data_IF_804711807256
#
_entry.id   IF_804711807256
#
_cell.length_a   1.000
_cell.length_b   1.000
_cell.length_c   1.000
_cell.angle_alpha   90.00
_cell.angle_beta   90.00
_cell.angle_gamma   90.00
#
_symmetry.space_group_name_H-M   'P 1'
#
loop_
_entity.id
_entity.type
_entity.pdbx_description
1 polymer ?
#
# COMPACT_ATOMS: atom_id res chain seq x y z
N UNK A 1 -21.67 -2.96 -11.12
CA UNK A 1 -20.68 -2.53 -11.55
C UNK A 1 -21.27 -2.47 -13.14
N UNK A 2 -21.10 -1.72 -14.16
CA UNK A 2 -21.22 -1.28 -15.63
C UNK A 2 -20.29 -1.77 -16.13
N UNK A 3 -20.25 -2.43 -17.54
CA UNK A 3 -19.51 -2.68 -18.32
C UNK A 3 -19.31 -1.77 -19.28
N UNK A 4 -18.44 -1.29 -18.87
CA UNK A 4 -18.00 -0.31 -20.31
C UNK A 4 -17.45 -0.31 -21.04
N UNK A 5 -18.00 -0.65 -22.36
CA UNK A 5 -16.94 -1.06 -23.86
C UNK A 5 -16.79 -0.13 -24.81
N UNK A 6 -15.71 -0.37 -25.81
CA UNK A 6 -15.53 0.47 -27.23
C UNK A 6 -15.80 -0.55 -28.05
N UNK A 7 -16.72 0.08 -29.03
CA UNK A 7 -16.36 -0.72 -30.26
C UNK A 7 -15.41 0.07 -31.43
N UNK A 8 -14.80 -0.28 -32.35
CA UNK A 8 -13.64 -0.05 -33.44
C UNK A 8 -14.58 -0.36 -34.60
N UNK A 9 -15.25 0.36 -35.03
CA UNK A 9 -15.55 -0.21 -36.61
C UNK A 9 -14.61 -0.02 -37.56
N UNK A 10 -13.80 -1.17 -38.72
CA UNK A 10 -12.67 -1.06 -39.20
C UNK A 10 -13.23 -0.86 -40.62
N UNK A 11 -14.54 -1.36 -40.78
CA UNK A 11 -14.96 -0.80 -42.11
C UNK A 11 -15.13 0.73 -42.41
N UNK A 12 -15.59 1.41 -41.01
CA UNK A 12 -15.44 3.15 -41.35
C UNK A 12 -14.61 3.36 -41.17
N UNK A 13 -13.39 3.02 -40.03
CA UNK A 13 -12.60 3.59 -39.90
C UNK A 13 -11.45 3.60 -41.26
N UNK A 14 -11.50 5.40 -41.19
CA UNK A 14 -10.07 5.95 -42.30
C UNK A 14 -8.90 6.29 -42.14
N UNK A 15 -8.47 5.82 -40.98
CA UNK A 15 -6.90 5.86 -40.64
C UNK A 15 -6.64 7.41 -40.18
N UNK A 16 -7.84 8.26 -40.09
CA UNK A 16 -7.54 9.89 -40.29
C UNK A 16 -6.88 10.45 -38.79
N UNK A 17 -7.11 9.53 -37.68
CA UNK A 17 -5.62 10.34 -36.75
C UNK A 17 -6.39 11.26 -35.77
N UNK A 18 -7.88 12.02 -36.47
CA UNK A 18 -8.54 12.72 -35.47
C UNK A 18 -8.87 12.02 -33.91
N UNK A 19 -9.04 10.90 -33.53
CA UNK A 19 -9.19 10.06 -32.45
C UNK A 19 -7.70 10.37 -31.56
N UNK A 20 -6.72 10.19 -31.97
CA UNK A 20 -5.31 10.72 -31.70
C UNK A 20 -5.32 12.25 -31.17
N UNK A 21 -5.69 12.94 -32.18
CA UNK A 21 -5.53 14.30 -31.15
C UNK A 21 -6.29 14.70 -30.40
N UNK A 22 -7.67 14.70 -30.84
CA UNK A 22 -8.70 15.04 -29.66
C UNK A 22 -8.39 14.43 -28.09
N UNK A 23 -7.42 13.52 -28.02
CA UNK A 23 -7.25 12.71 -27.08
C UNK A 23 -6.46 13.15 -26.20
N UNK A 24 -5.09 13.74 -27.14
CA UNK A 24 -4.34 14.56 -26.88
C UNK A 24 -4.87 16.10 -26.15
N UNK A 25 -5.17 16.51 -27.07
CA UNK A 25 -5.68 17.75 -26.72
C UNK A 25 -6.98 17.61 -25.30
N UNK A 26 -7.66 16.65 -25.18
CA UNK A 26 -8.43 16.51 -23.57
C UNK A 26 -7.64 16.71 -22.91
N UNK A 27 -6.52 15.97 -23.04
CA UNK A 27 -5.69 15.51 -21.82
C UNK A 27 -4.38 16.38 -21.42
N UNK A 28 -4.22 17.33 -22.54
CA UNK A 28 -2.89 17.68 -22.32
C UNK A 28 -1.74 17.55 -22.39
N UNK A 29 -2.12 16.33 -23.20
CA UNK A 29 -0.76 15.10 -23.53
C UNK A 29 0.60 16.07 -23.88
N UNK A 30 2.26 15.98 -23.87
CA UNK A 30 3.02 16.04 -24.69
C UNK A 30 3.06 15.55 -25.69
N UNK A 31 4.04 16.11 -26.91
CA UNK A 31 4.62 16.06 -27.80
C UNK A 31 5.21 13.87 -27.64
N UNK A 32 4.48 13.08 -28.32
CA UNK A 32 5.15 11.66 -28.27
C UNK A 32 4.54 10.79 -26.78
N UNK A 33 3.05 11.47 -26.30
CA UNK A 33 2.71 10.57 -25.42
C UNK A 33 0.93 10.20 -26.12
N UNK A 34 0.83 9.24 -26.02
CA UNK A 34 -0.47 8.86 -26.79
C UNK A 34 -1.20 8.14 -26.04
N UNK A 35 -2.51 8.31 -25.77
CA UNK A 35 -3.72 7.21 -25.10
C UNK A 35 -4.19 6.47 -25.81
N UNK A 36 -4.12 6.62 -27.39
CA UNK A 36 -4.66 5.93 -28.28
C UNK A 36 -3.86 5.88 -29.81
N UNK A 37 -3.91 4.95 -30.77
CA UNK A 37 -2.47 5.21 -32.05
C UNK A 37 -3.84 4.58 -32.65
N UNK A 38 -3.18 5.17 -34.69
CA UNK A 38 -3.78 5.19 -35.82
C UNK A 38 -2.40 4.48 -36.37
N UNK A 39 -2.13 3.49 -36.67
CA UNK A 39 -0.88 2.73 -36.97
C UNK A 39 -1.16 2.13 -38.86
N UNK A 40 -0.72 2.60 -39.42
CA UNK A 40 -0.35 1.78 -40.90
C UNK A 40 -0.03 0.42 -40.65
N UNK A 41 -0.78 -0.38 -41.16
CA UNK A 41 -0.70 -2.00 -41.84
C UNK A 41 -0.41 -1.61 -43.33
N UNK A 42 0.76 -1.96 -43.38
CA UNK A 42 1.71 -1.81 -45.06
C UNK A 42 1.06 -2.52 -46.33
N UNK A 43 0.87 -2.16 -47.60
CA UNK A 43 0.13 -2.65 -48.41
C UNK A 43 0.71 -4.12 -49.16
N UNK A 44 0.48 -5.36 -48.16
CA UNK A 44 0.31 -6.46 -48.72
C UNK A 44 -0.27 -7.62 -47.54
N UNK A 45 -1.54 -8.07 -47.91
CA UNK A 45 -1.67 -9.42 -47.25
C UNK A 45 -0.31 -10.80 -47.90
N UNK A 46 -0.63 -11.39 -47.24
CA UNK A 46 0.07 -12.67 -47.48
C UNK A 46 0.10 -13.39 -49.08
N UNK A 47 -1.07 -12.85 -49.79
CA UNK A 47 -1.56 -13.19 -50.90
C UNK A 47 -1.11 -12.17 -52.06
N UNK A 48 -0.27 -10.93 -51.50
CA UNK A 48 0.38 -9.75 -51.87
C UNK A 48 -0.94 -8.83 -52.73
N UNK A 49 -1.67 -9.29 -52.15
CA UNK A 49 -3.11 -8.20 -52.47
C UNK A 49 -3.37 -7.00 -51.70
N UNK A 50 -3.27 -5.63 -52.15
CA UNK A 50 -2.82 -4.53 -51.61
C UNK A 50 -3.99 -4.11 -50.64
N UNK A 51 -3.55 -4.09 -49.96
CA UNK A 51 -4.43 -4.21 -48.36
C UNK A 51 -3.94 -3.11 -47.52
N UNK A 52 -4.28 -1.51 -47.92
CA UNK A 52 -4.38 -0.65 -46.82
C UNK A 52 -4.92 -0.37 -45.85
N UNK A 53 -4.97 -0.72 -44.88
CA UNK A 53 -5.51 -0.81 -43.49
C UNK A 53 -4.66 -0.34 -42.15
N UNK A 54 -5.54 0.18 -41.05
CA UNK A 54 -4.53 0.63 -39.99
C UNK A 54 -4.90 -0.46 -38.80
N UNK A 55 -3.70 -0.37 -37.60
CA UNK A 55 -4.35 -0.77 -36.33
C UNK A 55 -4.90 0.17 -35.72
N UNK A 56 -6.06 0.62 -35.48
CA UNK A 56 -6.24 1.89 -34.18
C UNK A 56 -6.66 1.36 -33.13
N UNK A 57 -5.69 1.05 -31.64
CA UNK A 57 -6.32 0.80 -30.94
C UNK A 57 -5.46 1.64 -29.38
N UNK A 58 -5.77 1.28 -28.27
CA UNK A 58 -5.35 1.82 -27.21
C UNK A 58 -6.15 1.21 -26.02
N UNK A 59 -5.96 1.32 -24.72
CA UNK A 59 -6.40 0.25 -23.49
C UNK A 59 -7.88 -0.20 -23.41
N UNK A 60 -7.27 -1.84 -23.37
CA UNK A 60 -8.34 -2.62 -23.69
C UNK A 60 -9.43 -2.33 -22.59
N UNK A 61 -9.07 -1.71 -21.27
CA UNK A 61 -10.05 -2.01 -20.32
C UNK A 61 -10.27 -3.28 -18.89
N UNK A 62 -9.39 -4.39 -19.90
CA UNK A 62 -9.53 -5.61 -19.84
C UNK A 62 -10.62 -6.12 -18.19
N UNK A 63 -11.16 -7.00 -18.53
CA UNK A 63 -12.12 -7.76 -17.13
C UNK A 63 -11.03 -8.54 -16.73
N UNK A 64 -10.17 -9.13 -16.78
CA UNK A 64 -9.27 -9.78 -16.46
C UNK A 64 -7.64 -9.16 -16.02
N UNK A 65 -7.53 -7.93 -15.88
CA UNK A 65 -6.40 -6.93 -16.14
C UNK A 65 -5.40 -7.27 -15.44
N UNK A 66 -4.12 -8.00 -16.08
CA UNK A 66 -3.18 -8.44 -15.16
C UNK A 66 -1.99 -6.83 -14.86
N UNK A 67 -2.78 -5.68 -15.62
CA UNK A 67 -1.48 -4.88 -14.77
C UNK A 67 -2.23 -4.55 -13.35
N UNK A 68 -3.16 -4.62 -12.97
CA UNK A 68 -4.14 -4.45 -11.25
C UNK A 68 -3.25 -5.30 -10.57
N UNK A 69 -2.85 -6.41 -10.85
CA UNK A 69 -2.01 -7.74 -9.92
C UNK A 69 -0.61 -7.25 -9.89
N UNK A 70 -0.07 -6.86 -11.28
CA UNK A 70 0.93 -6.40 -11.32
C UNK A 70 1.62 -4.90 -10.32
N UNK A 71 0.71 -4.28 -9.44
CA UNK A 71 0.80 -3.14 -9.27
C UNK A 71 1.47 -2.92 -7.85
N UNK A 72 2.20 -2.62 -7.38
CA UNK A 72 2.80 -3.08 -5.53
C UNK A 72 2.15 -2.25 -4.88
N UNK A 73 1.92 -0.78 -5.12
CA UNK A 73 1.36 0.19 -4.72
C UNK A 73 0.21 0.01 -4.41
N UNK A 74 -1.16 -0.72 -5.29
CA UNK A 74 -2.33 -0.48 -6.01
C UNK A 74 -2.62 1.21 -6.70
N UNK A 75 -2.08 1.46 -7.24
CA UNK A 75 -2.38 2.62 -8.10
C UNK A 75 -2.96 2.42 -8.97
N UNK A 76 -3.01 1.56 -9.82
CA UNK A 76 -3.59 1.20 -10.71
C UNK A 76 -5.01 0.14 -10.14
N UNK A 77 -6.08 0.18 -10.41
CA UNK A 77 -7.54 -0.20 -9.77
C UNK A 77 -8.61 0.01 -10.69
N UNK A 78 -9.60 -0.51 -10.28
CA UNK A 78 -10.77 -0.46 -11.17
C UNK A 78 -11.77 0.70 -10.42
N UNK A 79 -12.02 1.44 -10.97
CA UNK A 79 -13.32 2.56 -10.16
C UNK A 79 -14.66 1.91 -10.26
N UNK A 80 -15.46 2.34 -9.93
CA UNK A 80 -16.93 2.43 -9.31
C UNK A 80 -17.76 2.01 -10.76
N UNK A 81 -17.55 3.01 -11.93
CA UNK A 81 -17.77 1.95 -13.22
C UNK A 81 -17.45 1.61 -14.29
N UNK A 82 -16.48 0.55 -13.42
CA UNK A 82 -15.77 -0.90 -14.09
C UNK A 82 -14.35 -0.58 -14.89
N UNK A 83 -14.01 0.39 -14.95
CA UNK A 83 -12.54 1.44 -15.71
C UNK A 83 -11.45 1.12 -15.09
N UNK A 84 -10.73 0.57 -15.98
CA UNK A 84 -9.01 0.51 -15.40
C UNK A 84 -8.38 2.16 -15.12
N UNK A 85 -8.20 2.71 -14.48
CA UNK A 85 -7.55 3.61 -14.13
C UNK A 85 -6.41 3.60 -13.38
N UNK A 86 -5.53 4.76 -13.33
CA UNK A 86 -4.54 4.96 -12.66
C UNK A 86 -4.66 6.47 -11.31
N UNK A 87 -4.25 6.15 -10.27
CA UNK A 87 -4.23 7.74 -9.28
C UNK A 87 -2.55 7.56 -9.35
N UNK A 88 -2.80 8.92 -9.99
CA UNK A 88 -1.35 9.73 -10.02
C UNK A 88 -0.33 9.68 -8.59
N UNK A 89 -1.66 10.12 -7.58
CA UNK A 89 -0.52 10.19 -6.61
C UNK A 89 0.27 9.04 -5.87
N UNK A 90 -0.76 7.73 -6.33
CA UNK A 90 -0.23 6.51 -5.22
C UNK A 90 1.09 5.89 -6.36
N UNK A 91 1.09 6.24 -7.55
CA UNK A 91 1.99 6.01 -8.76
C UNK A 91 3.53 5.77 -8.21
N UNK A 92 4.40 5.00 -8.57
CA UNK A 92 5.95 5.42 -8.36
C UNK A 92 6.58 4.97 -9.32
N UNK A 93 5.68 5.07 -10.58
CA UNK A 93 7.10 5.17 -12.10
C UNK A 93 7.69 3.77 -12.30
N UNK A 94 7.22 2.65 -11.29
CA UNK A 94 7.68 1.48 -11.73
C UNK A 94 8.26 0.38 -12.97
N UNK A 95 6.94 1.08 -13.88
CA UNK A 95 6.96 -0.20 -14.86
C UNK A 95 6.78 -1.19 -14.64
N UNK A 96 6.06 -1.83 -13.91
CA UNK A 96 5.37 -2.77 -13.96
C UNK A 96 4.08 -3.42 -14.64
N UNK A 97 2.95 -2.37 -14.24
CA UNK A 97 2.28 -2.31 -14.94
C UNK A 97 2.26 -1.93 -16.50
N UNK A 98 3.22 -1.19 -16.87
CA UNK A 98 3.47 -1.33 -18.25
C UNK A 98 4.27 -2.89 -18.83
N UNK A 99 4.95 -3.09 -18.13
CA UNK A 99 5.16 -4.67 -18.55
C UNK A 99 4.32 -5.72 -18.56
N UNK A 100 3.66 -5.65 -17.55
CA UNK A 100 2.31 -6.42 -17.00
C UNK A 100 1.11 -6.32 -18.61
N UNK A 101 1.70 -5.06 -19.20
CA UNK A 101 -0.22 -5.06 -20.83
C UNK A 101 0.59 -5.43 -21.98
N UNK A 102 -0.44 -6.86 -22.16
CA UNK A 102 -0.02 -7.31 -23.21
C UNK A 102 -0.42 -6.60 -24.66
N UNK A 103 -0.90 -5.63 -24.31
CA UNK A 103 -1.19 -4.74 -25.84
C UNK A 103 -0.50 -3.68 -25.92
N UNK A 104 0.64 -3.15 -24.87
CA UNK A 104 1.40 -2.11 -25.14
C UNK A 104 0.61 -0.62 -24.69
N UNK A 105 -0.30 -0.60 -24.03
CA UNK A 105 -1.15 0.52 -24.03
C UNK A 105 -0.96 1.34 -22.70
N UNK A 106 0.31 1.09 -22.27
CA UNK A 106 0.93 1.65 -20.99
C UNK A 106 1.97 2.03 -21.30
N UNK A 107 2.77 3.46 -20.68
CA UNK A 107 3.91 4.32 -20.57
C UNK A 107 4.23 4.71 -19.34
N UNK A 108 5.50 5.02 -19.16
CA UNK A 108 5.68 5.67 -18.21
C UNK A 108 5.82 7.24 -18.55
N UNK A 109 5.06 8.46 -17.71
CA UNK A 109 5.41 9.36 -18.25
C UNK A 109 6.82 10.61 -17.68
N UNK A 110 7.99 10.40 -18.38
CA UNK A 110 9.25 11.09 -17.63
C UNK A 110 8.75 12.17 -16.62
N UNK A 111 8.57 13.10 -17.21
CA UNK A 111 7.25 14.36 -17.03
C UNK A 111 6.66 14.60 -15.57
N UNK A 112 6.15 13.08 -14.99
CA UNK A 112 5.23 13.13 -14.43
C UNK A 112 5.82 12.44 -12.88
N UNK A 113 6.38 11.09 -13.00
CA UNK A 113 7.14 10.10 -12.46
C UNK A 113 5.86 9.22 -12.35
N UNK A 114 5.05 8.96 -13.35
CA UNK A 114 3.69 7.81 -13.32
C UNK A 114 3.31 7.28 -14.40
N UNK A 115 2.68 6.39 -14.37
CA UNK A 115 2.39 5.89 -15.40
C UNK A 115 0.99 6.29 -16.40
N UNK A 116 1.16 6.47 -17.43
CA UNK A 116 -0.19 6.73 -18.23
C UNK A 116 -0.69 5.65 -19.16
N UNK A 117 -2.13 5.78 -19.75
CA UNK A 117 -2.60 5.43 -20.10
C UNK A 117 -4.07 5.87 -20.33
N UNK A 118 -5.28 5.40 -21.38
CA UNK A 118 -6.10 5.68 -21.94
C UNK A 118 -6.93 5.54 -20.52
N UNK A 119 -8.10 6.25 -20.24
CA UNK A 119 -8.98 5.94 -19.09
C UNK A 119 -10.28 5.69 -19.52
N UNK A 120 -10.74 5.92 -20.73
CA UNK A 120 -11.74 6.06 -21.09
C UNK A 120 -13.49 7.40 -20.87
N UNK A 121 -11.72 8.49 -20.24
CA UNK A 121 -12.49 9.82 -20.34
C UNK A 121 -13.12 9.83 -19.08
N UNK A 122 -12.65 9.03 -18.19
CA UNK A 122 -13.34 8.77 -16.66
C UNK A 122 -13.90 10.58 -16.63
N UNK A 123 -13.58 11.23 -16.36
CA UNK A 123 -13.77 12.92 -16.02
C UNK A 123 -15.43 13.15 -16.60
N UNK A 124 -15.24 12.85 -18.16
CA UNK A 124 -16.14 13.13 -19.05
C UNK A 124 -17.56 12.25 -19.00
N UNK A 125 -17.44 10.65 -18.76
CA UNK A 125 -17.92 9.53 -18.35
C UNK A 125 -19.07 10.33 -17.43
N UNK A 126 -18.33 10.50 -15.99
CA UNK A 126 -18.75 10.88 -15.03
C UNK A 126 -19.43 12.07 -14.96
N UNK A 127 -19.42 13.07 -16.09
CA UNK A 127 -20.11 14.15 -16.35
C UNK A 127 -21.73 13.39 -17.29
N UNK A 128 -21.60 12.37 -17.84
CA UNK A 128 -22.22 11.92 -18.88
C UNK A 128 -22.11 12.05 -20.18
N UNK A 129 -21.03 12.35 -20.34
CA UNK A 129 -20.12 12.85 -21.74
C UNK A 129 -19.48 11.51 -22.30
N UNK A 130 -19.64 11.16 -23.47
CA UNK A 130 -18.65 10.19 -24.15
C UNK A 130 -17.09 10.50 -24.62
N UNK A 131 -16.50 9.74 -24.80
CA UNK A 131 -15.26 9.88 -24.94
C UNK A 131 -14.48 10.36 -25.75
N UNK A 132 -13.71 11.59 -25.70
CA UNK A 132 -13.21 12.46 -26.57
C UNK A 132 -12.83 11.95 -28.13
N UNK A 133 -12.18 10.90 -27.96
CA UNK A 133 -12.13 9.78 -29.46
C UNK A 133 -13.01 9.47 -30.19
N UNK A 134 -14.00 9.36 -29.35
CA UNK A 134 -16.15 9.23 -30.09
C UNK A 134 -16.27 10.19 -30.56
N UNK A 135 -16.25 11.37 -29.76
CA UNK A 135 -16.99 12.57 -30.15
C UNK A 135 -16.46 13.11 -31.32
N UNK A 136 -14.64 13.09 -31.27
CA UNK A 136 -14.04 13.99 -33.05
C UNK A 136 -14.30 12.66 -34.09
N UNK A 137 -14.54 11.19 -33.89
CA UNK A 137 -14.60 10.44 -35.01
C UNK A 137 -15.30 11.01 -35.86
N UNK A 138 -15.02 11.66 -37.41
CA UNK A 138 -16.00 11.77 -38.35
C UNK A 138 -16.67 10.84 -38.92
N UNK A 139 -15.82 9.57 -39.01
CA UNK A 139 -16.84 8.63 -39.75
C UNK A 139 -17.25 7.27 -38.45
N UNK A 140 -17.38 8.18 -37.44
CA UNK A 140 -18.53 7.13 -36.01
C UNK A 140 -18.03 5.54 -36.35
N UNK A 141 -17.18 5.56 -36.25
CA UNK A 141 -16.17 4.35 -36.38
C UNK A 141 -15.96 3.95 -34.74
N UNK A 142 -15.91 4.27 -34.20
CA UNK A 142 -15.75 4.25 -32.48
C UNK A 142 -17.28 4.42 -31.73
N UNK A 143 -17.99 3.41 -31.12
CA UNK A 143 -18.78 3.74 -30.38
C UNK A 143 -19.00 3.11 -29.14
N UNK A 144 -19.22 3.95 -28.24
CA UNK A 144 -18.92 3.52 -26.36
C UNK A 144 -20.77 3.64 -25.78
N UNK A 145 -20.44 2.88 -24.67
CA UNK A 145 -21.38 2.47 -23.51
C UNK A 145 -21.37 1.55 -22.73
N UNK A 146 -22.42 1.64 -21.83
CA UNK A 146 -22.29 0.07 -21.04
C UNK A 146 -23.01 -0.66 -21.53
N UNK A 147 -22.70 -2.15 -21.96
CA UNK A 147 -22.95 -3.35 -22.25
C UNK A 147 -23.98 -3.93 -21.67
N UNK A 148 -23.82 -4.16 -20.22
CA UNK A 148 -24.99 -4.35 -19.36
C UNK A 148 -26.29 -3.83 -19.90
N UNK A 149 -26.02 -2.42 -20.40
CA UNK A 149 -27.62 -1.95 -20.72
C UNK A 149 -27.64 -2.19 -22.36
N UNK A 150 -28.78 -2.72 -22.41
CA UNK A 150 -29.29 -2.84 -23.80
C UNK A 150 -29.94 -1.65 -25.00
N UNK A 151 -29.90 -0.62 -24.19
CA UNK A 151 -30.22 1.12 -24.88
C UNK A 151 -28.80 1.55 -24.88
N UNK A 152 -27.45 1.01 -24.68
CA UNK A 152 -26.81 1.39 -25.05
C UNK A 152 -26.22 1.33 -26.34
N UNK A 153 -25.63 2.89 -27.00
CA UNK A 153 -25.07 2.01 -28.58
C UNK A 153 -24.35 0.95 -28.86
N UNK A 154 -23.21 1.04 -27.82
CA UNK A 154 -22.77 -0.33 -28.04
C UNK A 154 -23.63 -1.85 -28.15
N UNK A 155 -24.03 -2.23 -27.23
CA UNK A 155 -25.42 -3.17 -26.86
C UNK A 155 -26.47 -2.90 -27.59
N UNK A 156 -26.93 -2.00 -28.57
CA UNK A 156 -27.40 -2.13 -29.75
C UNK A 156 -26.29 -2.73 -31.32
N UNK A 157 -25.08 -1.69 -31.43
CA UNK A 157 -24.40 -2.33 -31.80
C UNK A 157 -24.15 -3.70 -31.72
N UNK A 158 -23.78 -4.64 -30.70
CA UNK A 158 -23.75 -6.09 -30.54
C UNK A 158 -24.25 -6.71 -31.47
N UNK A 159 -26.42 -6.68 -31.44
CA UNK A 159 -27.21 -7.17 -32.01
C UNK A 159 -27.49 -7.29 -33.53
N UNK A 160 -26.41 -6.41 -33.80
CA UNK A 160 -27.20 -6.32 -35.10
C UNK A 160 -25.33 -5.98 -36.06
N UNK A 161 -24.38 -6.50 -35.03
CA UNK A 161 -22.98 -6.81 -35.86
C UNK A 161 -22.32 -7.74 -35.42
N UNK A 162 -21.46 -8.47 -36.33
CA UNK A 162 -20.62 -9.27 -35.20
C UNK A 162 -19.13 -8.75 -34.68
N UNK A 163 -18.72 -8.78 -33.95
CA UNK A 163 -17.47 -8.23 -33.47
C UNK A 163 -16.46 -9.19 -32.62
N UNK A 164 -15.83 -8.89 -32.38
CA UNK A 164 -13.94 -9.71 -32.02
C UNK A 164 -13.31 -8.72 -30.87
N UNK A 165 -12.86 -9.80 -30.04
CA UNK A 165 -12.12 -8.82 -29.51
C UNK A 165 -10.53 -9.35 -30.17
N UNK A 166 -9.41 -9.04 -30.05
CA UNK A 166 -7.79 -8.81 -30.15
C UNK A 166 -7.69 -9.97 -29.05
N UNK A 167 -7.72 -10.93 -28.58
CA UNK A 167 -7.18 -12.14 -28.10
C UNK A 167 -6.89 -13.32 -28.58
N UNK A 168 -6.37 -13.86 -27.97
CA UNK A 168 -5.10 -15.23 -28.35
C UNK A 168 -5.48 -16.13 -27.23
N UNK A 169 -5.73 -17.55 -27.23
CA UNK A 169 -5.80 -18.92 -26.04
C UNK A 169 -4.71 -18.32 -25.24
N UNK A 170 -3.38 -17.82 -25.61
CA UNK A 170 -2.80 -17.42 -24.08
C UNK A 170 -3.22 -16.09 -23.45
N UNK A 171 -3.70 -15.35 -24.44
CA UNK A 171 -3.76 -14.15 -23.59
C UNK A 171 -5.61 -14.10 -23.62
N UNK A 172 -6.45 -14.95 -22.54
CA UNK A 172 -7.66 -15.05 -22.59
C UNK A 172 -7.72 -13.73 -21.50
N UNK A 173 -7.67 -12.47 -21.66
CA UNK A 173 -7.95 -11.56 -19.89
C UNK A 173 -9.47 -10.79 -20.40
N UNK A 174 -10.21 -11.11 -21.38
CA UNK A 174 -11.53 -10.41 -21.73
C UNK A 174 -11.79 -8.97 -21.92
N UNK A 175 -10.49 -8.48 -23.08
CA UNK A 175 -10.71 -7.33 -23.44
C UNK A 175 -11.90 -6.41 -23.38
N UNK A 176 -12.36 -5.53 -22.73
CA UNK A 176 -14.01 -4.53 -23.25
C UNK A 176 -13.62 -3.67 -24.67
N UNK A 177 -12.62 -3.27 -25.21
CA UNK A 177 -12.54 -2.99 -26.57
C UNK A 177 -13.04 -3.99 -27.68
N UNK A 178 -13.75 -3.97 -28.33
CA UNK A 178 -14.24 -4.64 -29.87
C UNK A 178 -13.90 -4.12 -30.76
N UNK A 179 -13.47 -5.01 -31.74
CA UNK A 179 -13.55 -4.76 -33.41
C UNK A 179 -14.64 -5.21 -34.54
N UNK A 180 -15.58 -4.71 -35.48
CA UNK A 180 -16.15 -4.98 -36.28
C UNK A 180 -15.06 -4.52 -37.21
N UNK A 181 -16.05 -5.22 -38.97
CA UNK A 181 -15.47 -5.12 -39.94
C UNK A 181 -15.02 -6.48 -40.69
N UNK A 182 -14.21 -6.40 -41.84
CA UNK A 182 -14.02 -7.95 -42.23
C UNK A 182 -13.07 -8.42 -41.85
N UNK A 183 -13.60 -9.81 -41.81
CA UNK A 183 -11.95 -10.69 -40.64
C UNK A 183 -10.84 -10.47 -40.88
N UNK A 184 -10.73 -10.39 -42.30
CA UNK A 184 -9.17 -10.67 -43.31
C UNK A 184 -8.53 -9.26 -42.50
N UNK A 185 -9.45 -8.30 -42.10
CA UNK A 185 -8.69 -7.01 -41.43
C UNK A 185 -8.25 -7.02 -40.03
N UNK A 186 -8.83 -7.68 -39.43
CA UNK A 186 -8.93 -8.38 -37.71
C UNK A 186 -7.88 -9.37 -37.64
N UNK A 187 -7.80 -10.25 -38.64
CA UNK A 187 -6.59 -11.44 -38.78
C UNK A 187 -5.67 -10.81 -38.77
N UNK A 188 -5.68 -9.86 -40.14
CA UNK A 188 -4.08 -8.92 -40.03
C UNK A 188 -3.61 -7.97 -39.01
N UNK A 189 -4.24 -7.20 -38.18
CA UNK A 189 -4.45 -7.18 -36.74
C UNK A 189 -3.39 -7.64 -35.62
N UNK A 190 -4.26 -8.93 -35.64
CA UNK A 190 -4.04 -9.88 -34.91
C UNK A 190 -2.26 -10.78 -35.33
N UNK A 191 -2.38 -10.55 -36.63
CA UNK A 191 -1.07 -11.52 -36.99
C UNK A 191 0.36 -10.41 -37.35
N UNK A 192 -0.02 -8.73 -37.14
CA UNK A 192 1.31 -7.85 -37.28
C UNK A 192 1.37 -7.61 -35.59
N UNK A 193 0.34 -7.49 -34.97
CA UNK A 193 0.21 -7.01 -33.28
C UNK A 193 -0.16 -8.08 -32.31
N UNK A 194 -0.16 -9.56 -32.46
CA UNK A 194 -0.56 -10.15 -31.31
C UNK A 194 -0.45 -9.51 -29.53
N UNK A 195 -0.92 -10.38 -29.11
CA UNK A 195 -1.01 -9.60 -27.72
C UNK A 195 -0.26 -10.58 -26.99
N UNK A 196 1.06 -9.66 -26.19
CA UNK A 196 2.09 -10.13 -25.74
C UNK A 196 1.66 -11.09 -24.27
N UNK A 197 1.56 -12.43 -24.38
CA UNK A 197 1.56 -13.13 -23.19
C UNK A 197 2.71 -13.50 -22.27
N UNK A 198 4.16 -13.01 -22.69
CA UNK A 198 4.93 -12.41 -21.97
C UNK A 198 4.54 -12.01 -21.06
N UNK A 199 4.24 -10.62 -21.43
CA UNK A 199 4.25 -9.36 -20.61
C UNK A 199 3.58 -9.70 -19.44
N UNK A 200 2.56 -10.37 -19.80
CA UNK A 200 1.58 -10.37 -18.58
C UNK A 200 1.80 -11.12 -17.05
N UNK A 201 3.65 -11.02 -17.17
CA UNK A 201 3.88 -12.00 -15.69
C UNK A 201 4.61 -10.54 -15.27
N UNK A 202 4.66 -10.42 -13.95
CA UNK A 202 5.28 -9.35 -13.06
C UNK A 202 6.91 -9.55 -13.53
N UNK A 203 8.13 -8.86 -13.32
CA UNK A 203 9.13 -8.72 -13.44
C UNK A 203 10.03 -9.76 -12.00
N UNK A 204 10.90 -10.81 -12.65
CA UNK A 204 11.36 -11.66 -11.76
C UNK A 204 11.95 -10.99 -10.31
N UNK A 205 12.71 -9.39 -10.18
CA UNK A 205 12.54 -8.76 -9.08
C UNK A 205 11.17 -8.73 -8.24
N UNK A 206 10.24 -8.47 -8.69
CA UNK A 206 8.73 -8.20 -8.19
C UNK A 206 8.10 -9.84 -7.27
N UNK A 207 8.66 -10.55 -8.25
CA UNK A 207 8.39 -12.11 -8.18
C UNK A 207 9.29 -12.52 -6.72
N UNK A 208 10.32 -12.34 -6.65
CA UNK A 208 11.30 -12.88 -5.84
C UNK A 208 11.05 -11.81 -4.19
N UNK A 209 10.91 -10.47 -4.26
CA UNK A 209 10.47 -9.70 -3.10
C UNK A 209 8.91 -9.80 -2.94
N UNK A 210 8.00 -10.57 -3.16
CA UNK A 210 6.75 -10.90 -3.17
C UNK A 210 6.57 -12.70 -2.32
N UNK A 211 7.92 -13.60 -2.62
CA UNK A 211 7.44 -15.25 -3.31
C UNK A 211 8.79 -15.20 -2.06
N UNK A 212 9.64 -14.60 -2.03
CA UNK A 212 10.76 -15.35 -1.04
C UNK A 212 11.00 -14.40 0.45
N UNK A 213 11.22 -13.15 0.02
CA UNK A 213 11.69 -12.06 0.58
C UNK A 213 10.69 -11.52 1.96
N UNK A 214 8.94 -11.24 1.32
CA UNK A 214 8.23 -11.14 2.10
C UNK A 214 7.77 -11.74 3.35
N UNK A 215 7.35 -13.39 2.74
CA UNK A 215 6.93 -14.03 3.42
C UNK A 215 8.22 -14.37 4.82
N UNK A 216 9.85 -14.66 4.50
CA UNK A 216 10.75 -15.05 5.02
C UNK A 216 11.02 -13.85 6.07
N UNK A 217 10.36 -12.72 5.79
CA UNK A 217 11.04 -11.62 6.63
C UNK A 217 10.16 -11.76 8.14
N UNK A 218 8.44 -12.16 7.57
CA UNK A 218 7.26 -12.00 8.33
C UNK A 218 7.48 -13.56 8.85
N UNK A 219 8.05 -14.55 8.32
CA UNK A 219 8.47 -15.43 9.35
C UNK A 219 9.47 -15.69 10.18
N UNK A 220 10.78 -14.79 9.96
CA UNK A 220 11.85 -14.79 10.84
C UNK A 220 11.35 -14.10 11.95
N UNK A 221 10.41 -12.83 11.69
CA UNK A 221 9.92 -12.16 12.70
C UNK A 221 9.10 -12.63 13.53
N UNK A 222 7.92 -13.43 13.17
CA UNK A 222 7.24 -14.19 13.98
C UNK A 222 7.63 -15.23 14.74
N UNK A 223 8.84 -16.18 14.60
CA UNK A 223 9.40 -17.12 14.91
C UNK A 223 10.07 -16.30 16.45
N UNK A 224 10.66 -15.20 15.80
CA UNK A 224 11.23 -14.49 16.91
C UNK A 224 10.55 -14.02 17.87
N UNK A 225 9.06 -13.53 17.76
CA UNK A 225 8.68 -13.06 18.51
C UNK A 225 7.61 -14.76 19.90
N UNK A 226 7.38 -15.54 18.88
CA UNK A 226 6.79 -16.79 19.48
C UNK A 226 8.24 -17.10 20.40
N UNK A 227 9.33 -17.78 20.02
CA UNK A 227 11.00 -17.79 20.93
C UNK A 227 10.87 -16.42 22.31
N UNK A 228 10.42 -15.44 21.80
CA UNK A 228 10.63 -14.97 23.13
C UNK A 228 9.31 -14.99 23.79
N UNK A 229 8.11 -14.99 23.53
CA UNK A 229 6.90 -15.49 24.27
C UNK A 229 6.97 -16.71 24.96
N UNK A 230 7.23 -17.88 24.34
CA UNK A 230 7.66 -19.15 25.36
C UNK A 230 8.76 -18.96 26.56
N UNK A 231 10.07 -18.14 26.14
CA UNK A 231 11.00 -18.37 26.94
C UNK A 231 10.62 -16.77 27.88
N UNK A 232 10.09 -16.18 28.18
CA UNK A 232 8.95 -15.93 28.87
C UNK A 232 7.97 -16.51 30.16
N UNK A 233 7.04 -17.30 29.11
CA UNK A 233 6.21 -18.23 29.98
C UNK A 233 6.62 -18.91 30.86
N UNK A 234 7.97 -19.56 30.23
CA UNK A 234 9.14 -20.86 31.38
C UNK A 234 9.25 -19.88 32.45
N UNK A 235 9.67 -18.78 32.30
CA UNK A 235 9.76 -17.53 33.55
C UNK A 235 8.66 -17.21 34.30
N UNK A 236 7.96 -16.88 34.22
CA UNK A 236 6.87 -16.77 34.84
C UNK A 236 6.40 -17.68 35.97
N UNK A 237 5.91 -19.32 35.21
CA UNK A 237 6.51 -20.31 35.84
C UNK A 237 7.38 -20.84 36.74
N UNK A 238 8.47 -20.27 36.42
CA UNK A 238 9.72 -20.54 37.25
C UNK A 238 9.87 -19.58 38.47
N UNK A 239 9.76 -18.54 38.22
CA UNK A 239 9.50 -17.20 39.43
C UNK A 239 8.18 -17.34 40.32
N UNK A 240 7.02 -18.02 39.96
CA UNK A 240 6.08 -18.80 40.84
C UNK A 240 6.45 -20.02 41.64
N UNK A 241 7.08 -20.17 41.34
CA UNK A 241 7.93 -21.71 42.15
C UNK A 241 8.61 -21.26 43.08
N UNK A 242 9.75 -20.19 42.90
CA UNK A 242 10.57 -19.32 43.69
C UNK A 242 10.16 -18.65 44.83
N UNK A 243 9.51 -18.24 44.47
CA UNK A 243 8.56 -16.89 45.31
C UNK A 243 7.91 -17.65 46.43
N UNK A 244 7.30 -18.89 45.83
CA UNK A 244 6.41 -19.79 46.91
C UNK A 244 7.46 -19.89 47.84
N UNK A 245 8.74 -20.62 47.48
CA UNK A 245 9.59 -21.64 47.98
C UNK A 245 10.45 -20.67 48.90
N UNK A 246 10.71 -18.93 48.58
CA UNK A 246 11.76 -18.39 49.81
C UNK A 246 10.50 -17.96 50.58
N UNK A 247 9.13 -17.50 50.70
CA UNK A 247 8.39 -16.81 51.48
C UNK A 247 7.92 -17.96 52.69
N UNK A 248 8.32 -19.25 52.12
CA UNK A 248 8.22 -20.53 53.33
C UNK A 248 9.24 -20.55 54.08
N UNK A 249 10.44 -20.15 53.72
CA UNK A 249 11.73 -20.54 54.20
C UNK A 249 12.19 -19.18 55.11
N UNK A 250 11.95 -18.03 55.03
CA UNK A 250 12.35 -17.06 55.49
C UNK A 250 11.68 -15.81 56.47
N UNK A 251 10.70 -15.56 56.54
CA UNK A 251 9.73 -14.83 56.84
C UNK A 251 10.23 -13.23 56.94
N UNK A 252 9.27 -12.20 57.21
CA UNK A 252 8.84 -11.13 56.90
C UNK A 252 10.20 -10.09 56.59
N UNK A 253 11.40 -9.97 57.21
CA UNK A 253 12.56 -9.08 57.39
C UNK A 253 14.05 -9.87 56.75
N UNK A 254 14.17 -9.61 55.76
CA UNK A 254 15.47 -9.46 55.06
C UNK A 254 15.49 -7.82 54.01
N UNK A 255 16.01 -6.59 54.02
CA UNK A 255 16.40 -5.67 53.13
C UNK A 255 16.82 -6.10 52.16
N UNK A 256 16.09 -5.91 50.92
CA UNK A 256 16.59 -6.25 49.66
C UNK A 256 17.70 -5.57 49.50
N UNK A 257 18.90 -6.21 48.61
CA UNK A 257 20.02 -5.84 48.23
C UNK A 257 19.62 -5.55 46.82
N UNK A 258 20.06 -4.34 46.01
CA UNK A 258 19.56 -4.00 44.34
C UNK A 258 20.26 -5.15 43.95
N UNK A 259 18.65 -5.69 43.73
CA UNK A 259 18.99 -7.15 42.31
C UNK A 259 19.56 -6.30 40.89
N UNK A 260 20.63 -6.57 40.75
CA UNK A 260 20.91 -6.85 39.33
C UNK A 260 19.70 -6.79 38.28
N UNK A 261 19.36 -6.24 37.40
CA UNK A 261 18.00 -5.76 36.70
C UNK A 261 17.96 -7.35 35.79
N UNK A 262 16.96 -7.86 35.77
CA UNK A 262 16.38 -9.05 35.83
C UNK A 262 16.70 -9.10 34.19
N UNK A 263 17.31 -10.18 33.75
CA UNK A 263 18.02 -10.22 32.20
C UNK A 263 16.22 -9.86 31.19
N UNK A 264 15.12 -10.78 31.60
CA UNK A 264 13.99 -11.05 31.35
C UNK A 264 13.46 -9.30 31.13
N UNK A 265 13.69 -8.22 32.03
CA UNK A 265 13.55 -6.67 32.05
C UNK A 265 14.62 -5.72 31.32
N UNK A 266 15.45 -6.27 31.22
CA UNK A 266 16.64 -6.08 30.11
C UNK A 266 16.16 -6.22 28.09
N UNK A 267 15.55 -7.73 28.37
CA UNK A 267 15.09 -8.04 26.79
C UNK A 267 13.67 -7.27 26.58
N UNK A 268 12.61 -6.96 27.45
CA UNK A 268 11.71 -6.26 27.58
C UNK A 268 11.85 -4.94 27.23
N UNK A 269 12.62 -3.91 28.15
CA UNK A 269 12.69 -2.77 27.83
C UNK A 269 13.46 -1.96 26.10
N UNK A 270 14.56 -3.70 25.47
CA UNK A 270 15.22 -3.40 24.56
C UNK A 270 14.28 -3.60 23.25
N UNK A 271 12.80 -5.07 23.81
CA UNK A 271 11.68 -4.88 23.20
C UNK A 271 10.98 -3.66 22.44
N UNK A 272 10.66 -3.48 23.84
CA UNK A 272 9.76 -1.45 23.97
C UNK A 272 10.66 -0.35 22.96
N UNK A 273 12.06 -0.80 23.06
CA UNK A 273 12.83 0.62 22.51
C UNK A 273 13.11 0.76 21.21
N UNK A 274 13.20 -1.07 20.73
CA UNK A 274 12.95 -1.32 19.28
C UNK A 274 11.48 -1.11 18.53
N UNK A 275 10.34 -1.84 19.60
CA UNK A 275 8.87 -1.13 18.57
C UNK A 275 8.59 0.42 18.58
N UNK A 276 9.32 1.01 19.60
CA UNK A 276 8.65 2.61 19.47
C UNK A 276 9.71 2.90 18.04
N UNK A 277 11.34 2.83 18.36
CA UNK A 277 12.02 3.04 16.88
C UNK A 277 11.06 2.90 15.89
N UNK A 278 10.69 1.44 15.57
CA UNK A 278 9.76 0.97 14.45
C UNK A 278 8.55 2.27 14.06
N UNK A 279 8.31 2.25 15.27
CA UNK A 279 7.05 2.95 15.14
C UNK A 279 6.89 4.52 14.78
N UNK A 280 8.02 5.02 15.57
CA UNK A 280 8.51 6.28 14.92
C UNK A 280 8.49 6.60 13.50
N UNK A 281 9.61 5.35 13.39
CA UNK A 281 10.68 6.01 11.99
C UNK A 281 9.08 5.21 10.54
N UNK A 282 8.79 4.33 10.92
CA UNK A 282 7.64 4.35 10.20
C UNK A 282 5.86 5.37 9.82
N UNK A 283 5.64 5.81 11.17
CA UNK A 283 5.03 6.67 11.76
C UNK A 283 5.36 8.28 10.62
N UNK A 284 6.80 8.45 11.29
CA UNK A 284 7.39 9.37 10.09
C UNK A 284 7.51 9.51 8.58
N UNK A 285 7.61 8.35 8.41
CA UNK A 285 7.24 7.65 7.04
C UNK A 285 6.22 7.85 6.31
N UNK A 286 5.22 7.31 7.03
CA UNK A 286 3.48 7.36 6.90
C UNK A 286 2.65 9.03 6.76
N UNK A 287 3.32 10.34 7.66
CA UNK A 287 3.12 11.43 8.03
C UNK A 287 3.98 12.09 6.86
N UNK A 288 5.40 12.04 5.76
CA UNK A 288 5.85 12.36 5.49
C UNK A 288 4.99 12.54 3.65
N UNK A 289 4.33 13.10 3.72
CA UNK A 289 3.30 13.74 2.29
C UNK A 289 3.72 14.87 1.83
N UNK A 290 4.08 14.81 0.60
CA UNK A 290 4.43 16.27 -0.38
C UNK A 290 4.24 17.22 0.12
N UNK A 291 3.15 17.94 1.35
CA UNK A 291 2.82 18.90 1.97
C UNK A 291 3.25 19.42 2.62
N UNK A 292 3.93 18.22 3.73
CA UNK A 292 4.55 18.38 5.00
C UNK A 292 6.09 17.63 4.88
N UNK A 293 6.78 18.07 4.02
CA UNK A 293 8.25 18.22 4.09
C UNK A 293 8.82 17.78 5.31
N UNK A 294 8.31 16.94 6.07
CA UNK A 294 8.57 16.83 7.91
C UNK A 294 10.25 15.97 7.56
N UNK A 295 10.05 15.31 6.72
CA UNK A 295 11.49 13.85 6.52
C UNK A 295 12.56 14.60 5.09
N UNK A 296 13.75 14.07 5.53
CA UNK A 296 14.24 14.27 4.01
C UNK A 296 13.94 13.43 3.03
N UNK A 297 14.00 13.51 1.49
CA UNK A 297 13.74 12.94 0.78
C UNK A 297 14.27 11.73 0.41
N UNK A 298 15.42 11.34 0.42
CA UNK A 298 16.27 9.93 0.88
C UNK A 298 15.53 9.14 1.66
N UNK A 299 15.29 9.67 2.82
CA UNK A 299 14.55 9.17 4.11
C UNK A 299 12.98 8.52 4.01
N UNK A 300 12.46 8.65 3.16
CA UNK A 300 10.92 8.62 2.67
C UNK A 300 11.19 7.42 1.34
N UNK A 301 11.93 7.82 0.40
CA UNK A 301 12.68 6.69 -0.77
C UNK A 301 12.85 5.16 0.12
N UNK A 302 13.98 5.72 0.96
CA UNK A 302 14.92 4.62 1.62
C UNK A 302 13.77 3.56 2.67
N UNK A 303 12.77 4.54 2.81
CA UNK A 303 11.48 3.34 3.80
C UNK A 303 10.62 2.68 2.58
N UNK A 304 10.27 3.52 1.60
CA UNK A 304 9.29 3.01 0.40
C UNK A 304 10.49 1.87 -0.52
N UNK A 305 11.74 1.79 -0.28
CA UNK A 305 12.18 1.01 -1.06
C UNK A 305 12.25 -0.44 0.54
N UNK A 306 12.05 -0.03 1.31
CA UNK A 306 12.28 -1.17 2.37
C UNK A 306 10.74 -1.69 2.40
N UNK A 307 9.94 -1.04 2.46
CA UNK A 307 8.51 -1.61 2.85
C UNK A 307 7.61 -1.78 1.31
N UNK A 308 8.07 -1.65 0.48
CA UNK A 308 7.39 -1.64 -0.86
C UNK A 308 6.60 -0.47 -1.60
N UNK A 309 5.34 -0.36 -0.41
CA UNK A 309 4.23 1.15 -0.62
C UNK A 309 3.86 1.52 0.60
N UNK A 310 3.68 2.46 0.97
CA UNK A 310 2.73 3.02 1.69
C UNK A 310 1.54 2.42 2.17
N UNK A 311 1.09 2.10 1.73
CA UNK A 311 -0.27 0.73 2.34
C UNK A 311 0.45 -0.48 3.18
N UNK A 312 1.37 -1.38 2.57
CA UNK A 312 2.42 -2.11 3.19
C UNK A 312 2.94 -1.38 5.15
N UNK A 313 3.61 -0.25 4.16
CA UNK A 313 4.43 0.49 5.37
C UNK A 313 3.18 0.64 6.21
N UNK A 314 2.08 1.11 6.22
CA UNK A 314 0.51 1.26 7.27
C UNK A 314 0.26 0.12 7.89
N UNK A 315 0.22 -1.28 7.16
CA UNK A 315 -0.37 -2.37 7.37
C UNK A 315 1.09 -2.98 8.49
N UNK A 316 1.97 -2.73 8.21
CA UNK A 316 3.16 -3.22 9.77
C UNK A 316 3.02 -2.44 10.83
N UNK A 317 3.18 -0.79 10.31
CA UNK A 317 3.03 -0.08 11.72
C UNK A 317 1.79 -0.42 12.45
N UNK A 318 0.51 -0.47 12.03
CA UNK A 318 -0.80 -0.98 12.81
C UNK A 318 -0.13 -2.52 13.40
N UNK A 319 0.10 -3.69 12.67
CA UNK A 319 0.01 -4.38 13.30
C UNK A 319 1.06 -4.52 14.57
N UNK A 320 2.41 -4.06 14.29
CA UNK A 320 3.32 -3.83 15.35
C UNK A 320 2.63 -3.07 16.27
N UNK A 321 1.92 -1.88 16.44
CA UNK A 321 0.94 -1.27 17.08
C UNK A 321 0.08 -2.23 18.06
N UNK A 322 -0.51 -2.99 17.54
CA UNK A 322 -1.43 -3.86 17.69
C UNK A 322 -0.82 -4.76 18.62
N UNK A 323 0.19 -5.67 17.98
CA UNK A 323 1.18 -6.80 19.05
C UNK A 323 1.68 -6.04 19.83
N UNK A 324 2.12 -4.85 19.95
CA UNK A 324 2.66 -4.34 21.02
C UNK A 324 2.14 -3.80 22.11
N UNK A 325 0.28 -3.18 21.57
CA UNK A 325 -0.49 -3.36 22.89
C UNK A 325 -0.99 -4.49 23.38
N UNK A 326 -0.63 -5.47 22.51
CA UNK A 326 -1.29 -6.71 23.25
C UNK A 326 -0.23 -7.35 24.23
N UNK A 327 0.85 -7.06 24.19
CA UNK A 327 2.13 -7.53 24.61
C UNK A 327 1.81 -6.69 26.16
N UNK A 328 2.04 -5.51 25.95
CA UNK A 328 1.21 -4.57 27.27
C UNK A 328 0.47 -4.70 28.01
N UNK A 329 -0.80 -5.50 27.38
CA UNK A 329 -2.12 -5.60 28.00
C UNK A 329 -1.76 -6.74 28.59
N UNK A 330 -1.28 -7.96 28.12
CA UNK A 330 -0.93 -9.04 28.96
C UNK A 330 -0.13 -8.60 29.73
N UNK A 331 1.16 -7.72 30.09
CA UNK A 331 2.18 -7.22 31.08
C UNK A 331 1.28 -6.53 32.33
N UNK A 332 0.79 -5.89 31.85
CA UNK A 332 -0.06 -5.33 32.49
C UNK A 332 -1.31 -5.90 33.57
N UNK A 333 -2.15 -6.95 32.73
CA UNK A 333 -2.87 -8.01 33.75
C UNK A 333 -2.36 -9.46 34.56
N UNK A 334 -0.74 -9.73 33.91
CA UNK A 334 -0.21 -10.27 34.72
C UNK A 334 0.45 -9.90 35.44
N UNK A 335 1.19 -8.79 35.24
CA UNK A 335 1.62 -8.00 35.82
C UNK A 335 1.22 -7.43 36.98
N UNK A 336 0.73 -7.16 37.01
CA UNK A 336 -0.36 -5.97 37.95
C UNK A 336 0.05 -6.20 39.15
N UNK A 337 -0.41 -7.47 39.91
CA UNK A 337 0.09 -7.56 41.23
C UNK A 337 1.09 -8.04 41.78
N UNK A 338 2.20 -8.06 40.91
CA UNK A 338 3.80 -8.42 41.21
C UNK A 338 4.48 -6.84 41.13
N UNK A 339 4.17 -5.99 40.15
CA UNK A 339 4.43 -5.42 39.50
C UNK A 339 3.86 -3.66 39.89
N UNK A 340 2.78 -3.45 39.09
CA UNK A 340 2.23 -2.13 39.32
C UNK A 340 1.54 -1.73 40.26
N UNK A 341 0.88 -2.54 41.27
CA UNK A 341 0.33 -2.67 42.31
C UNK A 341 1.48 -2.37 43.50
N UNK A 342 2.49 -2.88 43.72
CA UNK A 342 4.20 -2.77 44.79
C UNK A 342 4.29 -1.06 44.20
N UNK A 343 4.87 -0.81 43.05
CA UNK A 343 4.98 0.28 42.34
C UNK A 343 3.99 1.01 42.72
N UNK A 344 2.64 1.33 42.22
CA UNK A 344 1.97 2.32 42.61
C UNK A 344 1.81 3.10 44.14
N UNK A 345 1.86 1.48 44.71
CA UNK A 345 1.63 1.68 46.66
C UNK A 345 3.02 2.51 46.65
N UNK A 346 4.27 2.26 46.20
CA UNK A 346 5.67 3.50 46.25
C UNK A 346 5.43 4.63 46.65
N UNK A 347 4.30 4.86 45.16
CA UNK A 347 4.38 6.15 43.87
C UNK A 347 3.56 7.25 45.36
N UNK A 348 2.63 6.42 46.49
CA UNK A 348 2.20 7.19 46.79
C UNK A 348 2.47 8.08 47.84
N UNK A 349 2.69 9.45 48.34
CA UNK A 349 3.32 10.09 49.44
C UNK A 349 2.96 9.45 51.21
N UNK A 350 3.55 9.46 51.65
CA UNK A 350 2.91 8.83 53.17
C UNK A 350 4.16 10.57 54.22
N UNK A 351 3.08 10.16 55.38
CA UNK A 351 3.64 11.65 56.36
C UNK A 351 5.17 11.86 56.09
N UNK A 352 6.03 10.97 56.23
CA UNK A 352 7.54 11.24 56.21
C UNK A 352 7.83 11.95 55.16
N UNK A 353 7.10 11.60 53.84
CA UNK A 353 7.42 12.26 52.22
C UNK A 353 6.96 14.07 52.78
N UNK A 354 5.61 14.23 53.14
CA UNK A 354 5.12 15.10 53.30
C UNK A 354 6.45 16.04 54.16
N UNK A 355 6.53 15.19 55.36
CA UNK A 355 7.66 16.30 56.44
C UNK A 355 9.31 16.51 56.13
N UNK A 356 9.37 15.88 54.78
CA UNK A 356 10.89 16.00 54.23
C UNK A 356 10.51 16.74 53.21
N UNK A 357 9.30 17.47 52.67
CA UNK A 357 9.47 18.41 51.55
C UNK A 357 8.96 19.60 52.37
N UNK A 358 8.61 19.91 53.31
CA UNK A 358 7.73 21.03 54.07
C UNK A 358 9.69 21.20 54.74
N UNK A 359 10.33 20.61 55.37
CA UNK A 359 11.48 20.92 55.69
C UNK A 359 13.05 21.25 54.75
N UNK A 360 12.42 20.36 53.54
CA UNK A 360 13.59 21.08 52.12
C UNK A 360 13.33 22.35 51.94
N UNK A 361 11.94 22.50 51.80
CA UNK A 361 11.39 23.98 51.44
C UNK A 361 12.22 25.26 52.52
N UNK A 362 11.97 24.77 53.43
CA UNK A 362 11.74 25.89 54.72
C UNK A 362 13.95 26.07 54.81
N UNK A 363 14.53 24.63 54.58
CA UNK A 363 15.90 24.83 54.38
C UNK A 363 16.47 25.56 52.97
N UNK A 364 15.50 25.32 52.04
CA UNK A 364 16.01 26.23 50.70
C UNK A 364 16.24 27.74 50.86
N UNK A 365 15.09 28.14 51.80
CA UNK A 365 14.49 29.64 52.23
C UNK A 365 15.45 29.94 53.30
N UNK A 366 16.24 29.25 53.74
CA UNK A 366 17.34 29.44 55.18
C UNK A 366 16.78 29.59 56.43
N UNK A 367 15.59 29.07 56.73
CA UNK A 367 14.56 29.02 57.77
C UNK A 367 14.50 27.80 58.79
N UNK A 368 15.13 26.66 58.37
CA UNK A 368 15.28 25.75 59.20
C UNK A 368 17.16 24.93 58.98
N UNK A 369 17.13 24.30 59.72
CA UNK A 369 18.85 23.53 60.22
C UNK A 369 18.52 21.74 60.46
N UNK A 370 17.39 21.59 60.43
CA UNK A 370 16.55 20.17 60.88
C UNK A 370 17.01 19.45 59.48
N UNK A 371 17.79 18.12 60.50
CA UNK A 371 18.29 17.23 59.23
C UNK A 371 16.61 16.58 58.90
N UNK A 372 17.00 16.27 57.45
CA UNK A 372 15.44 15.40 56.78
C UNK A 372 15.07 14.09 57.01
N UNK A 373 14.56 13.81 57.01
CA UNK A 373 13.62 12.42 57.22
C UNK A 373 14.39 11.73 56.00
N UNK A 374 14.62 10.32 56.56
CA UNK A 374 15.02 9.03 55.47
C UNK A 374 14.09 8.94 54.84
N UNK A 375 14.34 8.73 53.60
CA UNK A 375 13.39 8.50 52.30
C UNK A 375 13.32 6.33 51.76
N UNK A 376 12.14 6.55 51.40
CA UNK A 376 12.02 4.66 50.74
C UNK A 376 12.34 5.17 49.52
N UNK A 377 12.38 3.88 48.88
CA UNK A 377 12.47 3.55 47.31
C UNK A 377 12.53 4.73 46.31
N UNK A 378 11.92 5.59 46.41
CA UNK A 378 11.68 6.61 45.43
C UNK A 378 11.77 7.96 46.63
N UNK A 379 12.44 9.16 46.19
CA UNK A 379 11.99 10.40 46.99
C UNK A 379 10.91 11.11 47.24
N UNK A 380 10.41 11.88 47.88
CA UNK A 380 9.71 12.81 48.11
C UNK A 380 9.03 13.60 46.45
N UNK A 381 10.14 13.93 46.05
CA UNK A 381 10.27 14.87 44.55
C UNK A 381 9.52 14.04 44.17
N UNK A 382 10.25 12.72 43.60
CA UNK A 382 9.53 11.73 42.93
C UNK A 382 8.48 11.08 42.59
N UNK A 383 8.19 10.97 44.24
CA UNK A 383 6.87 10.68 44.24
C UNK A 383 5.69 11.75 43.79
N UNK A 384 5.99 13.21 43.87
CA UNK A 384 5.02 14.30 43.11
C UNK A 384 5.12 14.29 42.16
N UNK A 385 6.70 14.11 41.76
CA UNK A 385 6.40 13.93 39.97
C UNK A 385 5.35 13.92 39.05
N UNK A 386 5.54 12.02 39.60
CA UNK A 386 4.57 11.07 39.31
C UNK A 386 3.46 10.84 39.61
N UNK A 387 3.09 12.03 40.17
CA UNK A 387 1.38 12.17 40.68
C UNK A 387 1.16 13.59 39.33
N UNK A 388 2.21 14.48 38.79
CA UNK A 388 1.51 15.70 38.15
C UNK A 388 1.50 15.19 36.40
N UNK A 389 2.36 13.84 36.06
CA UNK A 389 2.54 13.33 34.56
C UNK A 389 1.32 12.14 34.84
#
# INVERSE_FOLDING_TARGET
>A
MSRLSMIIDMDRCVGCGACVLACEDEWDLPDGVDRNWVRPLLPADSSGEPVFTHYVGLCNHCRLAPCLKACPTGATFRDHQGRVVVDSRACIGCGFCVSACPYGARMIRDDLGCVEKCDFCAPLGDAGLVPACVRACPAGARVFGDLDDRQSPVSRYFLDHSVRQLTTEQVAIDPQVFYAGKDKVIDRILAEHPPDPEGMQPPIQGQILETVLRPGFLGLAGLAFVGQGLAFFRQLMKGEQRTQSVEAAVGPVAKPMLKRHDTAIIWLHWFNALVWLFQLVTGMGLLASSSYRVTPQFFNEALLATFGSAAVMLQFHIALGVVWAAVLLVYGVFGFRHYLAPFLRHLWPDRTDWSWLAIKVKRIVGRSKEALPDQDKYNAGQKLCGWVV
#
